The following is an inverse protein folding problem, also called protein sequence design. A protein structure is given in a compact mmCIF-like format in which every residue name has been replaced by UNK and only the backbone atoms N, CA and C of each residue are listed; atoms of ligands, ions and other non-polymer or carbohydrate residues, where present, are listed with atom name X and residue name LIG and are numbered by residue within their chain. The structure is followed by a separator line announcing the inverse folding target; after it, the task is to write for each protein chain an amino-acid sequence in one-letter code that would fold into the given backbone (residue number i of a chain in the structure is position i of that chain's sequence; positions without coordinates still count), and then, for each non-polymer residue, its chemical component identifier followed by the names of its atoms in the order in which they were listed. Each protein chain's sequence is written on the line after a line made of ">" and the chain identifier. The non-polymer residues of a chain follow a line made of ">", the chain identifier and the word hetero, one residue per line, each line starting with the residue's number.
data_IF_794100542083
#
_entry.id   IF_794100542083
#
_cell.length_a   1.000
_cell.length_b   1.000
_cell.length_c   1.000
_cell.angle_alpha   90.00
_cell.angle_beta   90.00
_cell.angle_gamma   90.00
#
_symmetry.space_group_name_H-M   'P 1'
#
loop_
_entity.id
_entity.type
_entity.pdbx_description
1 polymer ?
#
# COMPACT_ATOMS: atom_id res chain seq x y z
N UNK A 1 -3.35 -2.41 20.64
CA UNK A 1 -3.93 -4.07 20.18
C UNK A 1 -5.53 -4.37 20.23
N UNK A 2 -5.41 -4.88 19.14
CA UNK A 2 -7.34 -4.95 18.94
C UNK A 2 -7.84 -5.92 19.98
N UNK A 3 -7.34 -6.19 20.47
CA UNK A 3 -7.61 -7.39 21.61
C UNK A 3 -8.13 -6.59 22.97
N UNK A 4 -7.06 -5.68 23.25
CA UNK A 4 -7.15 -4.76 24.14
C UNK A 4 -8.26 -3.78 23.73
N UNK A 5 -7.98 -2.89 23.19
CA UNK A 5 -9.03 -1.65 22.32
C UNK A 5 -10.88 -2.40 22.08
N UNK A 6 -11.05 -3.65 21.59
CA UNK A 6 -12.25 -4.41 22.29
C UNK A 6 -12.69 -4.29 23.43
N UNK A 7 -11.55 -4.87 24.29
CA UNK A 7 -12.02 -5.19 25.60
C UNK A 7 -12.58 -3.76 26.49
N UNK A 8 -11.66 -2.90 26.15
CA UNK A 8 -12.20 -1.17 26.17
C UNK A 8 -13.74 -0.98 25.54
N UNK A 9 -13.84 -1.02 24.75
CA UNK A 9 -15.08 -0.80 24.07
C UNK A 9 -16.17 -1.34 24.88
N UNK A 10 -16.09 -2.68 24.62
CA UNK A 10 -17.14 -3.28 25.59
C UNK A 10 -17.05 -3.51 26.94
N UNK A 11 -16.37 -2.64 27.59
CA UNK A 11 -15.91 -2.38 29.34
C UNK A 11 -15.39 -4.08 30.27
N UNK A 12 -14.83 -4.72 29.43
CA UNK A 12 -14.51 -6.30 29.53
C UNK A 12 -13.42 -6.43 30.22
N UNK A 13 -13.46 -6.70 31.33
CA UNK A 13 -11.97 -7.60 31.61
C UNK A 13 -11.42 -8.74 30.97
N UNK A 14 -9.88 -8.61 30.67
CA UNK A 14 -9.14 -10.25 30.57
C UNK A 14 -10.10 -11.46 31.19
N UNK A 15 -9.97 -11.42 32.24
CA UNK A 15 -10.48 -12.81 33.14
C UNK A 15 -12.10 -12.47 32.91
N UNK A 16 -12.68 -11.63 32.31
CA UNK A 16 -14.12 -12.01 32.02
C UNK A 16 -14.30 -12.77 30.64
N UNK A 17 -13.53 -12.00 29.85
CA UNK A 17 -12.90 -12.70 28.39
C UNK A 17 -13.06 -14.33 28.43
N UNK A 18 -11.35 -14.64 29.55
CA UNK A 18 -11.45 -15.79 29.52
C UNK A 18 -12.59 -16.94 29.88
N UNK A 19 -12.89 -16.48 30.80
CA UNK A 19 -14.60 -16.63 31.21
C UNK A 19 -15.68 -17.46 30.59
N UNK A 20 -15.65 -16.58 29.88
CA UNK A 20 -16.46 -16.50 28.33
C UNK A 20 -16.49 -17.15 27.44
N UNK A 21 -14.92 -16.87 26.97
CA UNK A 21 -14.38 -17.49 25.76
C UNK A 21 -14.51 -18.67 25.98
N UNK A 22 -13.94 -19.53 27.08
CA UNK A 22 -13.30 -21.23 27.84
C UNK A 22 -11.93 -20.84 27.66
N UNK A 23 -11.21 -19.64 27.50
CA UNK A 23 -9.93 -20.08 26.71
C UNK A 23 -9.13 -19.42 28.02
N UNK A 24 -7.65 -20.65 28.14
CA UNK A 24 -7.46 -20.33 29.21
C UNK A 24 -6.43 -18.30 29.41
N UNK A 25 -6.79 -18.37 31.02
CA UNK A 25 -6.46 -16.75 31.45
C UNK A 25 -5.09 -16.96 30.74
N UNK A 26 -4.05 -17.25 30.93
CA UNK A 26 -2.66 -17.23 30.53
C UNK A 26 -2.22 -17.20 28.70
N UNK A 27 -3.26 -17.72 28.19
CA UNK A 27 -3.12 -17.61 26.77
C UNK A 27 -3.80 -16.04 26.72
N UNK A 28 -5.32 -15.96 27.31
CA UNK A 28 -5.68 -14.54 26.60
C UNK A 28 -4.91 -13.37 27.10
N UNK A 29 -3.75 -13.27 28.07
CA UNK A 29 -2.99 -12.60 28.66
C UNK A 29 -1.54 -12.30 27.75
N UNK A 30 -0.95 -13.73 27.29
CA UNK A 30 -0.15 -13.66 26.41
C UNK A 30 -0.47 -13.11 25.19
N UNK A 31 -1.93 -13.18 24.84
CA UNK A 31 -2.30 -12.46 23.14
C UNK A 31 -2.35 -11.17 23.74
N UNK A 32 -2.95 -10.56 24.97
CA UNK A 32 -2.97 -9.18 25.63
C UNK A 32 -1.78 -8.61 25.20
N UNK A 33 -0.50 -9.24 25.83
CA UNK A 33 0.68 -8.96 26.00
C UNK A 33 1.47 -8.91 24.97
N UNK A 34 1.05 -9.34 23.69
CA UNK A 34 1.12 -9.32 22.37
C UNK A 34 2.81 -10.52 21.95
N UNK A 35 2.93 -11.50 23.06
CA UNK A 35 3.58 -13.23 23.32
C UNK A 35 3.49 -13.69 22.84
N UNK A 36 1.46 -14.06 22.24
CA UNK A 36 1.33 -15.07 21.47
C UNK A 36 1.10 -14.30 20.25
N UNK A 37 0.80 -14.26 18.72
CA UNK A 37 0.49 -13.83 17.46
C UNK A 37 -0.66 -14.26 17.30
N UNK A 38 -1.86 -13.63 16.94
CA UNK A 38 -3.27 -14.07 16.54
C UNK A 38 -2.75 -15.31 15.47
N UNK A 39 -2.11 -14.36 14.73
CA UNK A 39 -2.02 -15.44 13.24
C UNK A 39 -1.57 -16.64 13.24
N UNK A 40 -1.10 -16.83 14.77
CA UNK A 40 -0.48 -18.29 15.24
C UNK A 40 -1.78 -18.90 16.43
N UNK A 41 -2.47 -18.33 16.78
CA UNK A 41 -3.57 -18.96 17.59
C UNK A 41 -4.12 -20.18 16.68
N UNK A 42 -4.58 -21.10 17.42
CA UNK A 42 -5.36 -22.14 16.69
C UNK A 42 -6.84 -21.26 16.08
N UNK A 43 -7.09 -21.89 15.21
CA UNK A 43 -8.74 -20.73 14.51
C UNK A 43 -9.72 -21.43 15.89
N UNK A 44 -9.32 -22.51 16.17
CA UNK A 44 -10.94 -22.36 17.18
C UNK A 44 -10.64 -21.32 18.60
N UNK A 45 -9.21 -21.07 19.02
CA UNK A 45 -8.98 -20.11 20.03
C UNK A 45 -9.80 -18.91 19.29
N UNK A 46 -9.27 -18.45 18.56
CA UNK A 46 -9.92 -16.71 17.81
C UNK A 46 -11.07 -16.49 17.44
N UNK A 47 -12.10 -17.85 17.09
CA UNK A 47 -13.00 -17.67 16.98
C UNK A 47 -14.00 -18.10 18.27
N UNK A 48 -13.84 -18.22 19.44
CA UNK A 48 -13.98 -18.53 20.61
C UNK A 48 -13.92 -16.81 21.28
N UNK A 49 -13.12 -16.33 20.87
CA UNK A 49 -12.72 -14.73 21.42
C UNK A 49 -13.01 -14.17 20.62
N UNK A 50 -13.84 -14.41 19.22
CA UNK A 50 -14.39 -12.95 18.41
C UNK A 50 -15.52 -13.18 18.58
N UNK A 51 -16.26 -14.38 19.07
CA UNK A 51 -17.64 -14.40 19.39
C UNK A 51 -17.97 -13.83 20.66
N UNK A 52 -17.29 -13.96 21.74
CA UNK A 52 -17.40 -13.18 23.00
C UNK A 52 -17.36 -11.57 22.54
N UNK A 53 -16.38 -11.49 21.75
CA UNK A 53 -16.29 -9.25 21.24
C UNK A 53 -17.60 -9.26 20.46
N UNK A 54 -18.04 -10.19 19.83
CA UNK A 54 -19.33 -9.78 18.78
C UNK A 54 -18.34 -9.10 17.20
N UNK A 55 -17.50 -9.43 16.90
CA UNK A 55 -16.44 -9.10 16.07
C UNK A 55 -16.30 -10.50 14.91
N UNK A 56 -16.15 -10.56 13.89
CA UNK A 56 -15.84 -11.61 13.18
C UNK A 56 -14.01 -11.53 13.29
N UNK A 57 -13.65 -13.31 12.78
CA UNK A 57 -12.19 -14.03 12.87
C UNK A 57 -11.25 -12.67 12.21
N UNK A 58 -11.96 -12.31 10.97
CA UNK A 58 -10.68 -11.61 10.13
C UNK A 58 -10.72 -10.34 10.61
N UNK A 59 -11.64 -9.63 11.08
CA UNK A 59 -11.25 -8.21 11.88
C UNK A 59 -10.35 -8.35 12.81
N UNK A 60 -10.88 -9.26 13.63
CA UNK A 60 -9.45 -9.60 15.04
C UNK A 60 -8.31 -9.71 14.22
N UNK A 61 -7.48 -10.49 12.96
CA UNK A 61 -6.42 -11.01 12.56
C UNK A 61 -6.25 -9.54 11.35
N UNK A 62 -6.94 -8.38 11.02
CA UNK A 62 -6.95 -7.45 9.89
C UNK A 62 -6.23 -6.61 11.22
N UNK A 63 -5.82 -6.55 12.29
CA UNK A 63 -5.22 -5.21 13.45
C UNK A 63 -4.70 -6.41 14.45
N UNK A 64 -4.27 -7.47 14.04
CA UNK A 64 -2.37 -8.38 14.24
C UNK A 64 -1.30 -7.61 13.76
N UNK A 65 -2.15 -6.82 12.09
CA UNK A 65 -1.33 -6.17 11.24
C UNK A 65 -1.06 -4.63 11.50
N UNK A 66 -1.09 -4.37 13.12
CA UNK A 66 -1.20 -3.01 13.36
C UNK A 66 0.18 -2.85 14.35
N UNK A 67 1.28 -4.09 13.74
CA UNK A 67 2.26 -3.45 13.58
C UNK A 67 2.33 -3.09 12.00
N UNK A 68 2.05 -2.00 11.89
CA UNK A 68 1.99 -1.24 10.10
C UNK A 68 3.71 -1.63 10.20
N UNK A 69 3.59 -3.39 9.09
CA UNK A 69 3.97 -3.97 8.37
C UNK A 69 2.87 -3.80 7.29
N UNK A 70 3.52 -2.18 6.79
CA UNK A 70 3.30 -2.00 5.46
C UNK A 70 3.59 -3.20 4.52
N UNK A 71 2.45 -4.13 4.27
CA UNK A 71 2.83 -5.14 3.11
C UNK A 71 2.87 -4.30 1.91
N UNK A 72 4.06 -4.10 1.68
CA UNK A 72 4.75 -3.64 0.70
C UNK A 72 4.33 -4.37 -0.72
N UNK A 73 3.26 -4.12 -1.41
CA UNK A 73 2.57 -5.17 -2.39
C UNK A 73 4.21 -4.83 -3.77
N UNK A 74 3.55 -5.59 -4.45
CA UNK A 74 4.99 -5.17 -5.83
C UNK A 74 4.53 -4.45 -6.37
N UNK A 75 5.53 -3.63 -6.98
CA UNK A 75 5.34 -2.35 -7.60
C UNK A 75 4.62 -2.43 -8.99
N UNK A 76 4.33 -3.31 -9.41
CA UNK A 76 2.97 -3.08 -10.21
C UNK A 76 1.60 -3.48 -9.47
N UNK A 77 1.25 -4.06 -8.33
CA UNK A 77 0.50 -3.88 -8.31
C UNK A 77 -0.52 -2.37 -7.82
N UNK A 78 1.23 -1.83 -6.76
CA UNK A 78 0.84 -0.62 -6.52
C UNK A 78 0.62 0.55 -8.02
N UNK A 79 1.15 0.39 -8.56
CA UNK A 79 0.87 0.89 -10.27
C UNK A 79 -0.63 0.97 -10.62
N UNK A 80 -0.97 -0.28 -10.51
CA UNK A 80 -2.45 -0.96 -10.84
C UNK A 80 -2.91 -0.28 -10.20
N UNK A 81 -3.10 -0.32 -8.39
CA UNK A 81 -4.05 0.76 -7.68
C UNK A 81 -4.09 2.36 -7.96
N UNK A 82 -2.68 2.59 -7.99
CA UNK A 82 -2.97 4.08 -8.28
C UNK A 82 -4.02 4.38 -9.44
N UNK A 83 -3.38 4.11 -10.96
CA UNK A 83 -4.38 3.76 -11.81
C UNK A 83 -5.90 3.80 -11.52
N UNK A 84 -6.51 2.51 -11.05
CA UNK A 84 -7.68 2.64 -10.71
C UNK A 84 -8.04 3.86 -9.40
N UNK A 85 -7.28 3.99 -8.61
CA UNK A 85 -7.60 5.11 -7.72
C UNK A 85 -7.93 6.62 -8.54
N UNK A 86 -7.21 6.73 -10.19
CA UNK A 86 -7.00 7.78 -10.66
C UNK A 86 -8.61 7.58 -11.31
N UNK A 87 -9.11 6.17 -11.84
CA UNK A 87 -10.21 6.22 -12.74
C UNK A 87 -11.28 6.46 -12.07
N UNK A 88 -11.44 6.20 -10.43
CA UNK A 88 -12.66 5.83 -9.86
C UNK A 88 -12.40 7.65 -9.20
N UNK A 89 -11.67 7.96 -8.82
CA UNK A 89 -12.64 9.43 -8.28
C UNK A 89 -12.22 10.56 -8.83
N UNK A 90 -11.25 10.57 -10.48
CA UNK A 90 -11.36 11.70 -11.21
C UNK A 90 -9.58 12.06 -10.96
N UNK A 91 -9.41 12.81 -11.91
CA UNK A 91 -7.77 13.38 -12.04
C UNK A 91 -7.69 14.61 -11.16
N UNK A 92 -8.61 15.34 -10.59
CA UNK A 92 -8.71 16.53 -9.89
C UNK A 92 -8.68 16.11 -8.21
N UNK A 93 -9.56 15.10 -7.51
CA UNK A 93 -10.13 15.10 -6.67
C UNK A 93 -8.66 13.86 -5.93
N UNK A 94 -8.49 12.86 -7.17
CA UNK A 94 -6.86 12.13 -6.77
C UNK A 94 -5.65 13.04 -6.34
N UNK A 95 -5.68 14.64 -7.37
CA UNK A 95 -4.18 15.10 -6.95
C UNK A 95 -4.57 16.22 -5.80
N UNK A 96 -6.15 16.32 -5.44
CA UNK A 96 -6.27 16.90 -3.99
C UNK A 96 -5.65 16.21 -2.39
N UNK A 97 -6.50 15.20 -2.65
CA UNK A 97 -6.22 13.96 -1.97
C UNK A 97 -4.44 13.62 -1.57
N UNK A 98 -3.50 13.06 -2.50
CA UNK A 98 -2.80 13.13 -2.64
C UNK A 98 -1.81 14.02 -1.92
N UNK A 99 -1.98 15.49 -2.66
CA UNK A 99 -1.35 16.30 -1.87
C UNK A 99 -1.63 17.07 -0.38
N UNK A 100 -2.83 16.81 0.03
CA UNK A 100 -3.43 17.00 1.35
C UNK A 100 -2.80 16.21 2.00
N UNK A 101 -3.06 14.54 1.75
CA UNK A 101 -2.67 13.76 2.77
C UNK A 101 -0.87 13.76 2.87
N UNK A 102 0.14 14.47 2.15
CA UNK A 102 1.05 14.34 1.88
C UNK A 102 1.71 12.91 1.73
N UNK A 103 1.14 11.76 1.09
CA UNK A 103 1.34 10.68 0.87
C UNK A 103 3.23 10.33 0.03
N UNK A 104 3.24 11.11 -0.86
CA UNK A 104 4.10 10.89 -1.68
C UNK A 104 5.55 11.21 -0.70
N UNK A 105 5.62 12.31 0.84
CA UNK A 105 6.57 12.18 1.24
C UNK A 105 6.61 11.53 2.59
N UNK A 106 4.94 10.65 2.88
CA UNK A 106 5.50 9.70 3.46
C UNK A 106 6.19 8.34 2.98
N UNK A 107 5.78 8.27 1.58
CA UNK A 107 6.96 6.70 0.87
C UNK A 107 8.06 7.16 0.86
N UNK A 108 8.43 8.74 0.54
CA UNK A 108 9.64 8.91 0.28
C UNK A 108 10.45 8.72 1.53
N UNK A 109 9.88 9.61 2.98
CA UNK A 109 10.83 8.41 4.28
C UNK A 109 10.88 7.56 4.62
N UNK A 110 9.85 6.73 4.41
CA UNK A 110 10.01 5.15 4.52
C UNK A 110 10.74 4.53 3.72
N UNK A 111 11.39 5.20 2.64
CA UNK A 111 12.35 4.56 1.52
C UNK A 111 12.09 3.80 0.82
N UNK A 112 10.42 4.14 0.10
CA UNK A 112 10.05 3.68 -0.76
C UNK A 112 9.67 4.46 -1.76
N UNK A 113 10.95 4.24 -2.66
CA UNK A 113 11.47 5.71 -3.36
C UNK A 113 10.54 5.15 -5.00
N UNK A 114 10.85 4.36 -5.14
CA UNK A 114 10.00 3.87 -6.40
C UNK A 114 8.40 4.28 -6.70
N UNK A 115 7.77 3.76 -5.56
CA UNK A 115 6.44 4.21 -5.11
C UNK A 115 6.46 5.95 -5.03
N UNK A 116 7.18 6.71 -4.11
CA UNK A 116 6.95 8.24 -4.24
C UNK A 116 7.11 8.81 -5.27
N UNK A 117 7.96 8.35 -6.20
CA UNK A 117 8.56 8.53 -7.31
C UNK A 117 7.14 8.50 -8.94
N UNK A 118 6.80 7.12 -8.36
CA UNK A 118 5.59 7.26 -9.45
C UNK A 118 4.92 7.33 -9.06
N UNK A 119 4.19 8.10 -7.75
CA UNK A 119 3.53 8.82 -7.43
C UNK A 119 3.37 10.35 -7.73
N UNK A 120 4.47 10.56 -7.50
CA UNK A 120 4.66 12.26 -8.12
C UNK A 120 4.77 12.19 -9.53
N UNK A 121 4.87 11.64 -10.43
CA UNK A 121 4.79 11.63 -11.96
C UNK A 121 3.68 11.52 -12.23
N UNK A 122 2.93 10.89 -11.51
CA UNK A 122 1.13 10.61 -11.81
C UNK A 122 0.95 12.13 -11.15
N UNK A 123 1.22 12.81 -10.50
CA UNK A 123 0.39 13.94 -10.06
C UNK A 123 0.74 15.19 -10.44
N UNK A 124 2.17 14.94 -11.38
CA UNK A 124 2.50 15.50 -12.35
C UNK A 124 1.64 15.71 -13.27
N UNK A 125 2.09 14.44 -13.99
CA UNK A 125 1.36 13.92 -15.61
C UNK A 125 -0.07 14.38 -15.19
N UNK A 126 -0.90 14.39 -14.49
CA UNK A 126 -2.32 14.70 -14.12
C UNK A 126 -2.57 16.40 -13.97
N UNK A 127 -1.47 16.83 -13.50
CA UNK A 127 -1.23 18.13 -13.57
C UNK A 127 -1.22 19.06 -14.56
N UNK A 128 -0.64 18.24 -15.41
CA UNK A 128 -0.28 18.96 -16.82
C UNK A 128 -1.33 18.78 -17.62
N UNK A 129 -2.19 17.82 -17.81
CA UNK A 129 -3.11 17.77 -18.52
C UNK A 129 -4.30 18.39 -17.49
N UNK A 130 -4.31 18.99 -16.88
CA UNK A 130 -5.33 19.65 -16.03
C UNK A 130 -5.21 21.22 -16.42
N UNK A 131 -3.56 21.46 -16.76
CA UNK A 131 -3.32 22.80 -16.96
C UNK A 131 -2.99 23.08 -15.38
N UNK A 132 -2.61 22.89 -14.21
CA UNK A 132 -2.66 22.74 -13.08
C UNK A 132 -1.29 23.22 -12.95
N UNK A 133 -0.43 24.37 -12.30
CA UNK A 133 0.75 24.76 -11.24
C UNK A 133 1.39 23.47 -10.67
N UNK A 134 2.98 22.68 -10.83
CA UNK A 134 3.30 22.13 -9.98
C UNK A 134 2.94 22.24 -8.30
N UNK A 135 2.90 21.29 -7.39
CA UNK A 135 2.68 21.17 -6.32
C UNK A 135 4.92 21.61 -5.80
N UNK A 136 5.03 23.11 -5.24
CA UNK A 136 6.19 22.91 -5.22
C UNK A 136 6.92 22.22 -3.52
N UNK A 137 6.33 21.88 -2.96
CA UNK A 137 6.80 20.95 -1.80
C UNK A 137 7.92 19.71 -1.93
N UNK A 138 7.33 19.06 -2.84
CA UNK A 138 8.34 17.84 -3.57
C UNK A 138 9.15 18.04 -4.71
N UNK A 139 9.65 19.34 -4.58
CA UNK A 139 11.22 19.53 -5.42
C UNK A 139 12.20 19.45 -5.08
N UNK A 140 12.34 18.81 -4.28
CA UNK A 140 13.69 17.81 -3.94
C UNK A 140 13.27 16.71 -4.29
N UNK A 141 12.60 15.74 -4.43
CA UNK A 141 11.95 14.79 -4.70
C UNK A 141 12.46 14.70 -6.47
N UNK A 142 11.57 15.80 -7.09
CA UNK A 142 11.85 15.74 -8.23
C UNK A 142 13.04 15.73 -8.89
N UNK A 143 13.86 16.17 -8.02
CA UNK A 143 15.73 16.39 -8.52
C UNK A 143 16.14 15.15 -8.47
N UNK A 144 15.57 14.25 -7.85
CA UNK A 144 16.17 12.37 -7.84
C UNK A 144 15.75 11.38 -8.95
N UNK A 145 16.52 10.89 -8.86
CA UNK A 145 15.89 9.58 -10.12
C UNK A 145 16.40 8.01 -9.81
N UNK A 146 15.74 7.45 -10.15
CA UNK A 146 16.36 5.75 -10.11
C UNK A 146 17.57 5.11 -10.92
N UNK A 147 18.67 4.57 -9.83
CA UNK A 147 19.59 4.36 -10.94
C UNK A 147 19.63 3.83 -12.54
N UNK A 148 18.45 2.99 -12.55
CA UNK A 148 18.04 2.19 -13.26
C UNK A 148 16.69 2.38 -14.10
N UNK A 149 16.87 2.27 -15.10
CA UNK A 149 15.41 2.42 -15.80
C UNK A 149 14.31 0.95 -15.22
N UNK A 150 12.94 1.36 -14.90
CA UNK A 150 12.35 0.33 -14.63
C UNK A 150 11.28 0.71 -15.31
N UNK A 151 11.37 -1.06 -16.12
CA UNK A 151 10.72 -1.45 -17.16
C UNK A 151 9.48 -2.55 -16.44
N UNK A 152 8.44 -2.26 -17.15
CA UNK A 152 7.08 -2.86 -16.93
C UNK A 152 7.46 -4.51 -16.79
N UNK A 153 6.79 -5.26 -15.86
CA UNK A 153 7.02 -6.54 -16.50
C UNK A 153 6.48 -6.98 -17.42
N UNK A 154 5.53 -6.87 -18.46
CA UNK A 154 5.23 -7.34 -19.38
C UNK A 154 6.81 -6.92 -20.77
N UNK A 155 6.97 -6.02 -20.87
CA UNK A 155 8.48 -5.58 -21.47
C UNK A 155 9.63 -6.36 -21.28
N UNK A 156 10.07 -6.77 -19.72
CA UNK A 156 11.05 -7.71 -19.31
C UNK A 156 11.06 -8.93 -19.41
N UNK A 157 9.28 -9.93 -19.58
CA UNK A 157 9.17 -10.86 -19.78
C UNK A 157 9.03 -11.58 -21.38
N UNK A 158 8.65 -10.26 -21.83
CA UNK A 158 8.99 -10.27 -23.34
C UNK A 158 10.10 -10.46 -24.20
N UNK A 159 11.13 -8.88 -23.83
CA UNK A 159 13.01 -9.15 -23.84
C UNK A 159 13.12 -10.58 -23.36
N UNK A 160 13.01 -11.02 -22.12
CA UNK A 160 13.77 -12.73 -21.97
C UNK A 160 13.13 -13.64 -22.39
N UNK A 161 11.65 -13.62 -23.17
CA UNK A 161 11.44 -14.68 -24.05
C UNK A 161 12.22 -14.75 -25.56
N UNK A 162 11.92 -13.43 -26.06
CA UNK A 162 12.44 -12.61 -27.17
C UNK A 162 14.06 -12.75 -27.92
N UNK A 163 14.73 -12.10 -26.92
CA UNK A 163 15.93 -11.56 -26.65
C UNK A 163 16.04 -10.27 -27.54
N UNK A 164 14.91 -9.82 -28.10
CA UNK A 164 15.02 -8.46 -29.30
C UNK A 164 14.73 -7.22 -28.36
N UNK A 165 15.75 -6.42 -28.63
CA UNK A 165 16.36 -5.26 -27.71
C UNK A 165 15.44 -4.14 -28.43
N UNK A 166 14.55 -4.21 -29.63
CA UNK A 166 13.47 -3.30 -30.38
C UNK A 166 12.36 -3.04 -29.14
N UNK A 167 12.06 -4.02 -28.47
CA UNK A 167 10.93 -3.81 -27.34
C UNK A 167 11.29 -2.74 -26.65
N UNK A 168 12.39 -2.96 -25.91
CA UNK A 168 12.94 -2.16 -24.46
C UNK A 168 13.15 -0.23 -25.56
N UNK A 169 13.29 -0.64 -26.59
CA UNK A 169 13.59 0.69 -27.63
C UNK A 169 12.25 1.80 -27.43
N UNK A 170 11.04 1.00 -27.87
CA UNK A 170 10.02 1.18 -28.42
C UNK A 170 9.13 1.57 -27.13
N UNK A 171 9.41 0.95 -26.08
CA UNK A 171 9.33 1.23 -24.40
C UNK A 171 9.70 2.32 -23.94
N UNK A 172 10.75 2.80 -24.16
CA UNK A 172 11.51 3.58 -23.95
C UNK A 172 10.63 5.34 -24.70
N UNK A 173 10.48 4.72 -25.95
CA UNK A 173 10.01 5.60 -26.77
C UNK A 173 8.83 6.66 -26.99
N UNK A 174 8.06 5.37 -25.96
CA UNK A 174 6.89 5.34 -26.08
C UNK A 174 6.32 5.81 -24.22
N UNK A 175 7.18 6.06 -24.32
CA UNK A 175 7.44 6.41 -22.45
C UNK A 175 6.44 7.88 -22.06
N UNK A 176 6.12 8.33 -20.59
CA UNK A 176 5.03 9.09 -20.58
C UNK A 176 6.12 10.27 -19.79
N UNK A 177 6.95 11.52 -19.97
CA UNK A 177 8.00 11.99 -19.89
C UNK A 177 7.86 12.74 -18.90
N UNK A 178 6.72 12.60 -17.58
CA UNK A 178 6.76 12.89 -16.31
C UNK A 178 7.78 11.49 -15.56
N UNK A 179 7.16 10.81 -15.76
CA UNK A 179 7.48 9.06 -15.29
C UNK A 179 9.06 9.11 -15.67
N UNK A 180 9.09 8.78 -16.68
CA UNK A 180 10.47 8.99 -17.94
C UNK A 180 11.60 9.42 -17.34
N UNK A 181 11.22 10.66 -16.39
CA UNK A 181 12.36 11.64 -15.67
C UNK A 181 12.53 10.85 -14.34
N UNK A 182 12.31 10.34 -14.27
CA UNK A 182 12.31 9.31 -12.83
C UNK A 182 13.23 7.97 -13.02
N UNK A 183 13.44 7.43 -14.36
CA UNK A 183 13.82 6.71 -15.26
C UNK A 183 12.92 5.52 -14.53
N UNK A 184 11.49 6.00 -15.09
CA UNK A 184 10.28 4.68 -14.90
C UNK A 184 9.68 4.75 -16.16
N UNK A 185 9.44 3.50 -16.90
CA UNK A 185 9.23 3.76 -18.54
C UNK A 185 7.66 3.02 -18.12
N UNK A 186 6.72 4.23 -18.13
CA UNK A 186 5.43 3.87 -18.29
C UNK A 186 4.67 4.30 -19.70
N UNK A 187 4.16 3.60 -20.35
CA UNK A 187 3.34 4.32 -21.31
C UNK A 187 2.06 4.40 -21.20
N UNK A 188 1.26 3.92 -20.37
CA UNK A 188 -0.12 3.98 -20.56
C UNK A 188 -0.68 3.68 -18.73
N UNK A 189 -1.21 4.66 -18.35
CA UNK A 189 -2.09 4.90 -17.23
C UNK A 189 -3.78 5.38 -16.94
N UNK A 190 -4.00 5.44 -18.83
CA UNK A 190 -5.80 5.46 -18.49
C UNK A 190 -6.46 3.92 -18.72
N UNK A 191 -5.61 2.97 -19.51
CA UNK A 191 -5.74 2.25 -20.22
C UNK A 191 -5.52 0.74 -19.40
N UNK A 192 -6.96 0.84 -18.08
CA UNK A 192 -6.62 0.09 -16.92
C UNK A 192 -7.70 -0.76 -16.93
N UNK A 193 -7.79 -2.04 -17.73
CA UNK A 193 -8.38 -3.28 -18.36
C UNK A 193 -9.36 -3.96 -16.64
#
# INVERSE_FOLDING_TARGET
>A
MIVNDLLEKENMSRYRLSKESGVAMTTITDICNGKAALDKCEAGTLYKIAKVLGVTVDLMLENNCVEKTDCRCSFETFKSNTCHHVKDMGDIDFIIETLEADEIRKLYERRWYREALYLLAMVDYLSRLNKLPLCTNYNDIRSQELEKPCFPAGIVVSYAATGDESIKEKALADAIPEFMRFNIVESEVRNVC
#
